data_IF_730360814360
#
_entry.id   IF_730360814360
#
_cell.length_a   1.000
_cell.length_b   1.000
_cell.length_c   1.000
_cell.angle_alpha   90.00
_cell.angle_beta   90.00
_cell.angle_gamma   90.00
#
_symmetry.space_group_name_H-M   'P 1'
#
loop_
_entity.id
_entity.type
_entity.pdbx_description
1 polymer ?
#
# COMPACT_ATOMS: atom_id res chain seq x y z
N UNK A 1 -1.40 -5.86 -1.81
CA UNK A 1 -3.32 -6.14 -2.30
C UNK A 1 -3.46 -7.30 -2.72
N UNK A 2 -3.98 -7.84 -2.39
CA UNK A 2 -5.04 -8.64 -2.32
C UNK A 2 -6.13 -8.50 -3.56
N UNK A 3 -6.75 -9.37 -4.29
CA UNK A 3 -7.42 -9.03 -5.06
C UNK A 3 -8.03 -10.51 -6.12
N UNK A 4 -9.29 -10.94 -5.47
CA UNK A 4 -9.49 -12.32 -5.36
C UNK A 4 -8.68 -13.51 -5.27
N UNK A 5 -7.90 -13.67 -3.94
CA UNK A 5 -7.33 -14.09 -3.81
C UNK A 5 -5.55 -14.55 -4.21
N UNK A 6 -5.81 -13.35 -5.57
CA UNK A 6 -4.56 -13.36 -5.77
C UNK A 6 -3.64 -12.13 -4.84
N UNK A 7 -2.56 -11.91 -4.51
CA UNK A 7 -1.48 -11.22 -3.69
C UNK A 7 -0.55 -11.02 -4.35
N UNK A 8 -0.11 -8.86 -4.06
CA UNK A 8 0.74 -8.59 -4.67
C UNK A 8 1.65 -7.65 -3.42
N UNK A 9 2.60 -7.92 -3.22
CA UNK A 9 3.50 -7.18 -2.94
C UNK A 9 4.58 -6.23 -3.37
N UNK A 10 4.48 -4.93 -2.89
CA UNK A 10 5.34 -4.16 -2.99
C UNK A 10 5.94 -3.33 -1.89
N UNK A 11 7.30 -2.83 -1.36
CA UNK A 11 7.70 -1.83 -1.14
C UNK A 11 8.37 0.04 -1.57
N UNK A 12 7.90 0.72 -1.08
CA UNK A 12 8.32 1.85 -1.16
C UNK A 12 7.66 2.78 -0.80
N UNK A 13 7.48 4.26 -1.07
CA UNK A 13 7.11 5.57 -0.49
C UNK A 13 5.97 5.47 -0.70
N UNK A 14 4.63 5.85 -0.48
CA UNK A 14 3.24 5.84 -0.19
C UNK A 14 2.95 7.41 -0.16
N UNK A 15 2.11 8.11 -0.95
CA UNK A 15 1.41 9.31 -1.09
C UNK A 15 -0.05 9.29 -0.57
N UNK A 16 -0.65 9.82 0.40
CA UNK A 16 -1.90 9.71 0.87
C UNK A 16 -2.71 11.23 0.49
N UNK A 17 -3.84 10.78 -0.57
CA UNK A 17 -3.95 11.79 -1.30
C UNK A 17 -5.60 12.15 -0.35
N UNK A 18 -6.27 13.06 -0.70
CA UNK A 18 -7.72 13.19 -0.11
C UNK A 18 -8.71 12.27 -0.68
N UNK A 19 -8.31 11.46 -1.82
CA UNK A 19 -9.17 10.34 -2.87
C UNK A 19 -8.55 8.88 -2.50
N UNK A 20 -7.74 9.16 -2.05
CA UNK A 20 -6.79 8.00 -1.96
C UNK A 20 -5.73 7.67 -1.46
N UNK A 21 -4.71 6.64 -1.96
CA UNK A 21 -3.31 5.82 -1.87
C UNK A 21 -3.03 6.42 -3.43
N UNK A 22 -1.28 7.15 -3.68
CA UNK A 22 -0.56 7.09 -4.71
C UNK A 22 0.81 6.83 -4.54
N UNK A 23 1.33 7.15 -5.15
CA UNK A 23 2.98 7.39 -4.75
C UNK A 23 3.30 6.16 -6.17
N UNK A 24 5.00 6.03 -5.54
CA UNK A 24 5.70 5.09 -6.50
C UNK A 24 5.01 3.59 -6.15
N UNK A 25 5.20 3.29 -4.86
CA UNK A 25 4.49 1.96 -4.94
C UNK A 25 3.21 1.95 -5.21
N UNK A 26 2.16 2.44 -5.38
CA UNK A 26 0.62 1.82 -5.84
C UNK A 26 0.93 1.94 -7.24
N UNK A 27 1.94 2.85 -8.06
CA UNK A 27 1.70 2.92 -9.36
C UNK A 27 2.09 1.20 -9.84
N UNK A 28 3.02 0.78 -9.05
CA UNK A 28 3.58 -0.59 -9.15
C UNK A 28 3.03 -1.76 -9.33
N UNK A 29 2.31 -1.36 -7.47
CA UNK A 29 1.10 -2.39 -7.25
C UNK A 29 -0.81 -2.52 -8.08
N UNK A 30 -0.44 -1.15 -9.34
CA UNK A 30 -1.71 -1.53 -9.91
C UNK A 30 -1.49 -1.80 -11.19
N UNK A 31 -0.19 -1.23 -11.54
CA UNK A 31 0.58 -2.41 -13.04
C UNK A 31 0.74 -3.67 -12.62
N UNK A 32 0.99 -4.24 -12.00
CA UNK A 32 1.17 -5.57 -11.78
C UNK A 32 0.01 -6.35 -11.49
N UNK A 33 -1.09 -5.66 -10.89
CA UNK A 33 -2.75 -6.42 -10.62
C UNK A 33 -3.41 -5.73 -12.12
N UNK A 34 -3.29 -4.89 -12.58
CA UNK A 34 -3.65 -4.22 -13.68
C UNK A 34 -4.90 -4.97 -14.39
N UNK A 35 -4.44 -6.06 -14.71
CA UNK A 35 -5.67 -7.21 -15.19
C UNK A 35 -6.81 -8.07 -13.96
N UNK A 36 -6.33 -8.09 -12.96
CA UNK A 36 -7.21 -8.75 -11.79
C UNK A 36 -8.07 -7.60 -11.09
N UNK A 37 -7.49 -6.40 -10.74
CA UNK A 37 -8.70 -5.37 -10.81
C UNK A 37 -9.53 -5.47 -11.74
N UNK A 38 -9.02 -5.12 -13.15
CA UNK A 38 -10.18 -5.27 -13.96
C UNK A 38 -11.13 -5.99 -13.91
N UNK A 39 -10.78 -7.51 -14.27
CA UNK A 39 -11.37 -8.61 -13.71
C UNK A 39 -12.45 -8.56 -12.78
N UNK A 40 -11.85 -7.82 -11.38
CA UNK A 40 -12.39 -7.51 -10.70
C UNK A 40 -13.08 -6.35 -10.45
N UNK A 41 -13.82 -5.72 -10.86
CA UNK A 41 -14.24 -4.23 -11.50
C UNK A 41 -13.73 -3.55 -10.10
N UNK A 42 -12.37 -3.68 -10.41
CA UNK A 42 -11.55 -2.99 -9.59
C UNK A 42 -11.85 -2.84 -7.50
N UNK A 43 -12.15 -3.89 -7.22
CA UNK A 43 -12.60 -4.16 -6.33
C UNK A 43 -11.70 -5.33 -5.80
N UNK A 44 -10.90 -4.63 -4.02
CA UNK A 44 -9.38 -5.63 -3.48
C UNK A 44 -9.60 -4.89 -1.98
N UNK A 45 -8.65 -5.57 -1.86
CA UNK A 45 -8.10 -5.38 -0.08
C UNK A 45 -6.68 -4.96 -0.50
N UNK A 46 -6.22 -3.30 0.12
CA UNK A 46 -4.77 -2.71 0.49
C UNK A 46 -4.74 -3.27 1.76
N UNK A 47 -3.16 -4.33 2.20
CA UNK A 47 -2.59 -3.87 3.69
C UNK A 47 -1.63 -3.40 3.29
N UNK A 48 -1.46 -2.57 4.19
CA UNK A 48 -0.52 -1.84 4.42
C UNK A 48 0.05 -1.72 5.66
N UNK A 49 1.58 -1.71 5.55
CA UNK A 49 2.79 -2.06 6.74
C UNK A 49 3.43 -0.80 6.89
N UNK A 50 2.94 0.40 7.47
CA UNK A 50 3.40 1.46 7.66
C UNK A 50 5.02 1.80 8.01
N UNK A 51 5.40 0.88 8.38
CA UNK A 51 6.75 0.77 9.02
C UNK A 51 8.25 0.31 8.71
N UNK A 52 7.60 -0.93 7.41
CA UNK A 52 8.36 -2.29 6.83
C UNK A 52 8.84 -3.12 8.01
N UNK A 53 8.06 -3.55 9.25
CA UNK A 53 9.09 -3.93 10.51
C UNK A 53 7.62 -5.53 10.63
N UNK A 54 8.35 -6.13 11.39
CA UNK A 54 7.61 -7.15 11.76
C UNK A 54 6.83 -6.72 12.89
N UNK A 55 5.84 -7.68 13.32
CA UNK A 55 4.98 -7.19 14.32
C UNK A 55 5.37 -7.27 15.78
N UNK A 56 6.20 -8.16 16.13
CA UNK A 56 7.11 -8.12 17.31
C UNK A 56 7.70 -7.44 17.43
N UNK A 57 8.30 -6.92 16.30
CA UNK A 57 9.89 -5.38 16.55
C UNK A 57 8.89 -4.19 16.81
N UNK A 58 7.76 -4.24 16.57
CA UNK A 58 7.04 -3.21 16.93
C UNK A 58 6.71 -3.06 18.01
N UNK A 59 5.71 -4.49 18.94
CA UNK A 59 5.39 -4.56 19.61
C UNK A 59 6.53 -3.90 21.22
N UNK A 60 7.76 -4.58 20.75
CA UNK A 60 8.82 -4.68 21.54
C UNK A 60 9.18 -3.12 21.78
N UNK A 61 9.44 -2.44 20.64
CA UNK A 61 9.43 -0.74 20.33
C UNK A 61 8.27 0.31 21.75
N UNK A 62 7.26 -0.68 21.29
CA UNK A 62 6.71 0.24 21.79
C UNK A 62 6.06 -0.08 23.27
N UNK A 63 6.59 -1.03 23.74
CA UNK A 63 6.67 -1.71 25.03
C UNK A 63 7.67 -0.43 26.19
N UNK A 64 9.15 -0.39 25.62
CA UNK A 64 10.11 -0.04 25.76
C UNK A 64 9.71 1.59 25.43
N UNK A 65 9.58 2.56 24.37
CA UNK A 65 8.83 3.56 24.97
C UNK A 65 7.62 3.95 25.39
N UNK A 66 6.85 3.24 26.20
CA UNK A 66 5.90 3.11 26.92
C UNK A 66 6.72 3.27 28.46
N UNK A 67 7.65 2.41 28.61
CA UNK A 67 8.66 2.64 29.72
C UNK A 67 9.02 3.92 30.06
N UNK A 68 10.02 4.44 29.14
CA UNK A 68 10.09 5.64 28.74
C UNK A 68 9.83 7.10 29.03
N UNK A 69 8.65 6.59 28.65
CA UNK A 69 7.43 8.07 28.37
C UNK A 69 6.14 7.98 29.02
N UNK A 70 6.24 6.82 29.60
CA UNK A 70 4.98 7.00 30.75
C UNK A 70 3.71 8.04 30.94
N UNK A 71 4.39 8.89 30.98
CA UNK A 71 3.38 10.49 31.36
C UNK A 71 2.99 11.30 30.42
N UNK A 72 3.77 10.82 29.14
CA UNK A 72 3.21 11.67 28.15
C UNK A 72 2.11 11.25 27.16
N UNK A 73 1.41 12.01 26.65
CA UNK A 73 -0.14 11.31 25.64
C UNK A 73 0.70 10.40 24.44
N UNK A 74 -0.21 9.73 24.24
CA UNK A 74 0.34 8.77 23.10
C UNK A 74 0.06 9.41 21.71
N UNK A 75 -0.83 9.88 21.77
CA UNK A 75 -1.58 10.90 20.32
C UNK A 75 -0.27 12.43 19.59
N UNK A 76 0.21 12.59 20.55
CA UNK A 76 1.72 13.64 20.79
C UNK A 76 2.72 12.96 20.79
N UNK A 77 3.06 11.95 20.87
CA UNK A 77 4.59 10.74 21.20
C UNK A 77 4.48 9.75 20.63
N UNK A 78 5.37 9.52 19.60
CA UNK A 78 5.19 8.45 18.66
C UNK A 78 6.11 7.82 18.58
N UNK A 79 6.55 6.14 18.84
CA UNK A 79 7.95 5.46 19.17
C UNK A 79 8.83 5.38 17.35
N UNK A 80 8.06 6.03 17.09
CA UNK A 80 8.91 5.48 15.12
C UNK A 80 8.76 7.12 14.72
N UNK A 81 10.25 7.84 14.69
CA UNK A 81 10.88 8.95 14.09
C UNK A 81 10.45 9.02 12.96
N UNK A 82 10.06 8.18 12.01
CA UNK A 82 10.32 8.23 10.47
C UNK A 82 8.79 8.26 10.11
N UNK A 83 7.87 8.14 10.84
CA UNK A 83 6.41 7.88 10.90
C UNK A 83 5.79 9.66 10.99
N UNK A 84 4.93 10.23 9.54
CA UNK A 84 5.03 11.98 9.99
C UNK A 84 4.19 11.75 11.20
N UNK A 85 3.92 12.62 11.80
CA UNK A 85 3.25 13.04 13.01
C UNK A 85 1.81 13.41 12.79
N UNK A 86 1.04 13.77 11.58
CA UNK A 86 -0.10 13.84 11.19
C UNK A 86 -0.32 12.19 10.82
N UNK A 87 0.22 11.33 10.29
CA UNK A 87 -0.21 10.05 10.04
C UNK A 87 -0.35 9.40 11.39
N UNK A 88 0.53 9.31 12.24
CA UNK A 88 0.83 8.55 13.87
C UNK A 88 -1.01 9.36 14.05
N UNK A 89 -1.09 10.07 14.18
CA UNK A 89 -1.86 10.99 15.09
C UNK A 89 -3.49 10.24 14.11
N UNK A 90 -3.19 10.56 12.59
CA UNK A 90 -4.93 9.84 12.15
C UNK A 90 -5.00 8.31 12.33
N UNK A 91 -3.53 7.39 12.89
CA UNK A 91 -4.06 6.31 12.72
C UNK A 91 -4.28 6.02 14.42
N UNK A 92 -3.87 6.53 15.80
CA UNK A 92 -4.70 6.33 16.64
C UNK A 92 -5.83 6.73 17.23
N UNK A 93 -6.59 7.89 16.29
CA UNK A 93 -7.71 7.86 16.61
C UNK A 93 -8.81 7.43 15.76
N UNK A 94 -8.39 6.71 14.21
CA UNK A 94 -8.71 5.91 13.98
C UNK A 94 -9.10 4.53 14.60
N UNK A 95 -8.68 4.36 15.58
CA UNK A 95 -8.87 3.51 16.79
C UNK A 95 -9.75 3.97 17.68
N UNK A 96 -10.07 4.50 17.83
CA UNK A 96 -11.09 5.50 19.07
C UNK A 96 -10.12 5.37 20.27
N UNK A 97 -9.02 5.56 19.90
CA UNK A 97 -7.88 6.38 21.39
C UNK A 97 -8.39 7.30 22.07
N UNK A 98 -8.50 7.63 22.95
CA UNK A 98 -8.83 9.16 24.07
C UNK A 98 -7.78 9.78 23.28
N UNK A 99 -8.06 10.90 23.08
CA UNK A 99 -7.04 12.11 22.99
C UNK A 99 -6.18 12.30 23.66
N UNK A 100 -6.30 12.32 25.08
CA UNK A 100 -5.81 11.99 26.59
C UNK A 100 -5.24 11.10 26.88
N UNK A 101 -4.98 10.15 26.36
CA UNK A 101 -4.20 8.43 27.23
C UNK A 101 -3.11 8.84 27.06
N UNK A 102 -2.44 8.58 28.38
CA UNK A 102 -1.31 8.83 28.38
C UNK A 102 -0.52 7.34 27.82
N UNK A 103 0.90 7.48 27.79
CA UNK A 103 1.75 5.83 27.46
C UNK A 103 1.04 4.87 28.84
N UNK A 104 1.48 5.22 29.79
CA UNK A 104 1.26 4.42 31.18
C UNK A 104 -0.42 3.58 31.42
N UNK A 105 -1.15 4.32 30.93
CA UNK A 105 -2.64 3.84 30.49
C UNK A 105 -3.14 2.82 29.24
N UNK A 106 -1.78 2.89 28.76
CA UNK A 106 -2.52 2.31 27.83
C UNK A 106 -2.49 0.96 27.63
N UNK A 107 -3.74 0.12 27.32
CA UNK A 107 -3.92 -1.32 27.77
C UNK A 107 -3.29 -1.98 26.99
N UNK A 108 -3.58 -3.16 26.95
CA UNK A 108 -2.97 -4.64 25.96
C UNK A 108 -3.66 -4.68 24.79
N UNK A 109 -5.02 -4.77 25.27
CA UNK A 109 -5.59 -4.56 23.85
C UNK A 109 -5.32 -3.02 23.22
N UNK A 110 -5.57 -2.14 23.37
CA UNK A 110 -5.38 -0.58 22.90
C UNK A 110 -3.70 -1.12 22.11
N UNK A 111 -2.71 -1.27 22.87
CA UNK A 111 -1.78 -1.72 22.74
C UNK A 111 -1.45 -2.73 21.07
N UNK A 112 -1.90 -3.98 21.28
CA UNK A 112 -2.36 -4.46 20.34
C UNK A 112 -3.13 -4.26 18.68
N UNK A 113 -4.10 -3.12 19.10
CA UNK A 113 -4.53 -2.63 17.98
C UNK A 113 -3.89 -1.37 17.46
N UNK A 114 -2.73 -1.00 18.07
CA UNK A 114 -1.74 0.34 17.43
C UNK A 114 -0.75 -1.02 16.54
N UNK A 115 -0.45 -2.02 16.87
CA UNK A 115 0.81 -3.04 16.75
C UNK A 115 0.06 -3.27 15.31
N UNK A 116 -1.07 -3.97 15.09
CA UNK A 116 -2.07 -4.07 14.48
C UNK A 116 -1.84 -3.12 13.13
N UNK A 117 -2.38 -2.30 12.99
CA UNK A 117 -2.76 -0.51 12.52
C UNK A 117 -1.31 -0.45 11.80
N UNK A 118 -0.50 -0.50 12.56
CA UNK A 118 1.11 -0.19 12.06
C UNK A 118 1.40 -1.17 11.14
N UNK A 119 1.34 -2.33 11.55
CA UNK A 119 2.39 -3.28 10.74
C UNK A 119 0.97 -4.44 9.49
N UNK A 120 -0.59 -4.09 9.53
CA UNK A 120 -0.88 -4.99 8.35
C UNK A 120 -2.68 -3.76 8.71
N UNK A 121 -2.70 -2.57 7.97
CA UNK A 121 -3.81 -1.55 8.12
C UNK A 121 -4.18 -2.00 7.18
N UNK A 122 -5.50 -2.62 7.00
CA UNK A 122 -6.45 -3.16 5.62
C UNK A 122 -7.31 -1.83 5.38
N UNK A 123 -7.60 -1.68 3.74
CA UNK A 123 -7.73 -0.40 3.44
C UNK A 123 -8.72 -0.91 2.03
N UNK A 124 -10.05 -1.17 1.87
CA UNK A 124 -11.27 -1.81 0.48
C UNK A 124 -10.87 -0.84 -0.28
N UNK A 125 -10.59 -1.36 -1.72
CA UNK A 125 -10.52 -0.61 -3.03
C UNK A 125 -11.78 -1.02 -3.56
N UNK A 126 -12.77 0.28 -4.16
CA UNK A 126 -14.10 0.37 -4.29
C UNK A 126 -14.10 0.41 -5.55
N UNK A 127 -13.25 1.24 -6.27
CA UNK A 127 -12.87 1.70 -7.61
C UNK A 127 -11.56 1.80 -8.07
N UNK A 128 -11.58 2.79 -9.21
CA UNK A 128 -9.99 3.11 -9.65
C UNK A 128 -10.22 4.77 -9.18
N UNK A 129 -9.69 5.34 -9.46
CA UNK A 129 -9.00 7.12 -9.04
C UNK A 129 -10.20 7.59 -10.32
N UNK A 130 -10.45 8.71 -9.94
CA UNK A 130 -11.79 9.10 -10.53
C UNK A 130 -11.34 10.29 -11.59
N UNK A 131 -9.82 10.47 -11.75
CA UNK A 131 -9.40 10.80 -13.08
C UNK A 131 -8.61 9.85 -13.90
N UNK A 132 -9.34 9.75 -15.01
CA UNK A 132 -9.24 8.48 -16.28
C UNK A 132 -7.70 8.64 -17.29
N UNK A 133 -6.83 9.78 -16.72
CA UNK A 133 -5.71 10.05 -17.05
C UNK A 133 -4.62 8.50 -16.21
N UNK A 134 -4.71 7.43 -16.91
CA UNK A 134 -3.92 6.22 -17.02
C UNK A 134 -2.41 6.72 -17.45
N UNK A 135 -1.50 6.54 -16.43
CA UNK A 135 0.29 6.65 -17.30
C UNK A 135 0.09 5.79 -18.48
N UNK A 136 -0.22 4.53 -18.13
CA UNK A 136 0.42 3.66 -19.00
C UNK A 136 -1.10 2.70 -19.09
N UNK A 137 -1.55 2.33 -20.08
CA UNK A 137 -2.54 1.43 -20.63
C UNK A 137 -2.05 -0.48 -20.73
N UNK A 138 -2.43 -0.99 -19.28
CA UNK A 138 -2.15 -2.29 -19.59
C UNK A 138 -2.56 -3.08 -20.60
N UNK A 139 -2.14 -4.06 -21.05
CA UNK A 139 -2.35 -4.44 -21.63
C UNK A 139 -1.70 -4.31 -23.38
N UNK A 140 -1.22 -4.84 -24.95
CA UNK A 140 -0.74 -4.62 -26.05
C UNK A 140 -0.64 -5.57 -27.01
N UNK A 141 0.25 -5.81 -27.85
CA UNK A 141 0.09 -6.64 -28.70
C UNK A 141 0.73 -7.95 -27.97
N UNK A 142 0.43 -9.24 -28.37
CA UNK A 142 0.60 -10.20 -27.87
C UNK A 142 2.34 -10.79 -27.99
N UNK A 143 3.05 -11.19 -26.81
CA UNK A 143 4.51 -10.99 -26.94
C UNK A 143 4.42 -12.34 -27.75
N UNK A 144 3.77 -12.99 -27.76
CA UNK A 144 3.44 -14.54 -28.99
C UNK A 144 3.24 -14.40 -29.83
N UNK A 145 3.21 -13.50 -30.54
CA UNK A 145 2.71 -12.79 -32.13
C UNK A 145 4.13 -11.93 -32.51
N UNK A 146 5.14 -12.48 -31.65
CA UNK A 146 6.34 -11.19 -31.82
C UNK A 146 7.25 -11.99 -32.23
N UNK A 147 8.00 -11.86 -33.21
CA UNK A 147 9.99 -12.12 -33.58
C UNK A 147 10.81 -11.60 -32.48
N UNK A 148 11.15 -12.05 -31.25
CA UNK A 148 12.04 -10.98 -30.58
C UNK A 148 13.33 -10.95 -31.51
N UNK A 149 14.21 -11.51 -32.10
CA UNK A 149 15.28 -11.32 -33.08
C UNK A 149 14.89 -9.91 -33.72
N UNK A 150 13.82 -9.98 -34.36
CA UNK A 150 13.39 -8.90 -35.52
C UNK A 150 12.54 -7.72 -35.03
N UNK A 151 12.05 -8.07 -33.69
CA UNK A 151 10.71 -7.73 -33.41
C UNK A 151 9.64 -7.50 -34.57
N UNK A 152 9.30 -8.12 -35.49
CA UNK A 152 8.48 -8.27 -36.63
C UNK A 152 7.42 -9.05 -36.17
N UNK A 153 6.09 -8.66 -36.61
CA UNK A 153 5.13 -9.28 -36.56
C UNK A 153 4.99 -11.19 -36.69
N UNK A 154 4.93 -11.68 -36.77
CA UNK A 154 4.42 -13.24 -37.04
C UNK A 154 3.59 -13.49 -37.66
N UNK A 155 2.46 -12.60 -37.61
CA UNK A 155 1.02 -12.41 -38.25
C UNK A 155 1.12 -11.60 -39.63
N UNK A 156 1.38 -10.14 -39.58
CA UNK A 156 1.83 -9.27 -40.47
C UNK A 156 3.52 -9.04 -40.80
N UNK A 157 3.67 -9.39 -41.96
CA UNK A 157 5.04 -9.85 -42.55
C UNK A 157 5.82 -7.97 -42.71
N UNK A 158 6.57 -7.36 -42.40
CA UNK A 158 7.27 -6.11 -42.52
C UNK A 158 6.44 -5.22 -41.41
N UNK A 159 5.97 -5.80 -40.42
CA UNK A 159 5.13 -4.52 -39.41
C UNK A 159 6.25 -5.40 -38.20
N UNK A 160 6.53 -4.15 -37.68
CA UNK A 160 7.52 -4.10 -36.55
C UNK A 160 6.85 -3.35 -35.12
N UNK A 161 7.01 -3.72 -34.12
CA UNK A 161 6.65 -3.48 -33.02
C UNK A 161 7.36 -3.30 -31.62
N UNK A 162 7.61 -2.23 -31.17
CA UNK A 162 8.46 -1.34 -30.24
C UNK A 162 8.23 -1.08 -28.65
N UNK A 163 8.55 -1.18 -27.70
CA UNK A 163 8.24 -0.23 -26.47
C UNK A 163 6.91 -0.85 -25.82
N UNK A 164 5.92 0.26 -25.17
CA UNK A 164 5.06 -0.15 -24.20
C UNK A 164 3.74 -0.54 -25.39
N UNK A 165 4.03 -0.41 -26.07
CA UNK A 165 2.83 -1.34 -27.23
C UNK A 165 2.86 -2.69 -27.33
N UNK A 166 3.43 -3.32 -26.81
CA UNK A 166 3.71 -5.07 -26.48
C UNK A 166 2.86 -5.26 -24.87
N UNK A 167 2.55 -6.45 -25.19
CA UNK A 167 2.10 -6.57 -23.51
C UNK A 167 2.91 -7.28 -22.44
N UNK A 168 4.33 -6.07 -22.40
CA UNK A 168 4.62 -6.10 -20.99
C UNK A 168 4.45 -5.88 -19.48
#
# INVERSE_FOLDING_TARGET
LTVNKKKFVESGSILITHKGFSGPVILRLSSFSARYLYANKYKGVLNINWLSMRENDVNSKINLYKLENAKKLILNNKPFPNLPRSLWQALILSLNIDSQLKWSNLSKYQKDSIVKCLTMKSYLINSRGPFGDEFVTAGGVSLKEINFKTMESKICKGLFFAGEVLDI
#
